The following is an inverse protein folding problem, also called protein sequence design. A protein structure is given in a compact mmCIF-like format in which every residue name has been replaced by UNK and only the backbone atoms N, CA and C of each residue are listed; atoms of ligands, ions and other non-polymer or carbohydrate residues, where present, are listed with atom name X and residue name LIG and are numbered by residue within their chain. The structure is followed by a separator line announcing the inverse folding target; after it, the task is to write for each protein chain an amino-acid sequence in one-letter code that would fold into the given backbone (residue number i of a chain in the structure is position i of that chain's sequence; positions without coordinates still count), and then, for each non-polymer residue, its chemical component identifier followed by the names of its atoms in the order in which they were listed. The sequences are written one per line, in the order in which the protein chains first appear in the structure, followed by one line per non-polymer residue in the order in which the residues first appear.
data_IF_028504957111
#
_entry.id   IF_028504957111
#
_cell.length_a   1.000
_cell.length_b   1.000
_cell.length_c   1.000
_cell.angle_alpha   90.00
_cell.angle_beta   90.00
_cell.angle_gamma   90.00
#
_symmetry.space_group_name_H-M   'P 1'
#
loop_
_entity.id
_entity.type
_entity.pdbx_description
1 polymer ?
#
# COMPACT_ATOMS: atom_id res chain seq x y z
N UNK A 1 7.74 -21.90 -3.23
CA UNK A 1 6.55 -21.16 -2.75
C UNK A 1 6.62 -20.37 -1.29
N UNK A 2 5.92 -19.06 -1.51
CA UNK A 2 6.59 -17.90 -0.70
C UNK A 2 5.07 -17.55 -0.37
N UNK A 3 5.29 -17.51 0.89
CA UNK A 3 3.51 -16.87 1.85
C UNK A 3 3.87 -16.29 2.60
N UNK A 4 3.21 -14.56 2.29
CA UNK A 4 3.08 -13.58 3.18
C UNK A 4 1.46 -13.05 3.25
N UNK A 5 1.79 -12.39 4.52
CA UNK A 5 0.72 -12.35 5.35
C UNK A 5 0.89 -10.54 5.13
N UNK A 6 0.35 -9.52 4.50
CA UNK A 6 0.73 -8.26 5.12
C UNK A 6 -0.02 -7.41 5.84
N UNK A 7 0.44 -6.73 6.83
CA UNK A 7 -0.22 -6.00 7.87
C UNK A 7 -0.69 -4.32 7.36
N UNK A 8 -1.18 -3.92 8.00
CA UNK A 8 -1.29 -2.46 7.52
C UNK A 8 0.11 -1.40 8.39
N UNK A 9 0.80 -0.41 7.51
CA UNK A 9 1.67 -0.11 8.27
C UNK A 9 1.68 1.07 9.06
N UNK A 10 1.76 1.17 10.22
CA UNK A 10 1.91 2.22 11.45
C UNK A 10 2.88 2.89 10.52
N UNK A 11 4.08 2.95 10.41
CA UNK A 11 4.65 4.15 9.84
C UNK A 11 4.12 4.98 8.86
N UNK A 12 3.51 4.30 7.46
CA UNK A 12 2.79 4.73 6.52
C UNK A 12 1.48 5.78 7.39
N UNK A 13 0.80 5.02 8.25
CA UNK A 13 -0.19 5.99 9.22
C UNK A 13 0.34 6.91 10.21
N UNK A 14 1.42 6.69 10.26
CA UNK A 14 1.70 7.94 11.49
C UNK A 14 2.32 8.80 10.30
N UNK A 15 2.95 9.01 9.49
CA UNK A 15 3.76 9.74 8.40
C UNK A 15 2.44 10.58 7.81
N UNK A 16 1.41 9.88 7.19
CA UNK A 16 0.13 10.48 7.08
C UNK A 16 -0.42 11.24 7.93
N UNK A 17 -0.45 10.74 9.21
CA UNK A 17 -1.10 11.59 10.20
C UNK A 17 -0.06 13.27 10.86
N UNK A 18 1.34 12.38 10.41
CA UNK A 18 2.20 13.61 10.46
C UNK A 18 1.95 15.39 9.35
N UNK A 19 1.80 14.20 8.09
CA UNK A 19 1.77 15.46 6.89
C UNK A 19 0.67 15.97 6.99
N UNK A 20 -0.93 15.37 7.13
CA UNK A 20 -1.84 16.07 7.55
C UNK A 20 -2.11 17.13 8.80
N UNK A 21 -1.12 16.69 9.55
CA UNK A 21 -1.13 17.81 10.83
C UNK A 21 -0.54 18.98 10.57
N UNK A 22 0.90 18.73 9.54
CA UNK A 22 1.57 19.55 9.29
C UNK A 22 0.94 20.59 7.73
N UNK A 23 0.03 20.10 7.05
CA UNK A 23 -1.18 20.70 6.08
C UNK A 23 -2.24 21.37 6.88
N UNK A 24 -2.82 20.88 8.10
CA UNK A 24 -3.41 22.14 9.28
C UNK A 24 -2.95 22.99 9.89
N UNK A 25 -1.67 22.84 10.30
CA UNK A 25 -0.70 24.01 10.95
C UNK A 25 -0.76 24.94 9.88
N UNK A 26 -0.08 24.55 8.58
CA UNK A 26 0.27 25.47 7.61
C UNK A 26 -0.87 26.36 7.55
N UNK A 27 -2.23 26.03 7.03
CA UNK A 27 -3.67 26.26 7.02
C UNK A 27 -3.89 27.26 8.10
N UNK A 28 -3.53 27.14 9.29
CA UNK A 28 -3.84 27.48 10.35
C UNK A 28 -2.17 29.02 11.00
N UNK A 29 -1.94 29.26 10.36
CA UNK A 29 -0.59 30.00 10.25
C UNK A 29 -0.69 30.52 9.23
N UNK A 30 -1.05 29.81 7.64
CA UNK A 30 -1.48 30.93 6.34
C UNK A 30 -2.35 32.18 7.36
N UNK A 31 -2.01 33.55 6.04
CA UNK A 31 -2.56 34.48 6.12
C UNK A 31 -3.99 34.87 5.44
N UNK A 32 -4.60 33.92 5.06
CA UNK A 32 -5.65 32.95 4.51
C UNK A 32 -6.47 33.16 5.41
N UNK A 33 -7.89 34.36 4.52
CA UNK A 33 -9.32 34.38 5.08
C UNK A 33 -9.93 33.22 6.03
N UNK A 34 -10.76 33.55 6.88
CA UNK A 34 -11.24 32.54 7.78
C UNK A 34 -11.89 31.53 6.66
N UNK A 35 -12.79 31.92 6.28
CA UNK A 35 -13.64 31.15 5.71
C UNK A 35 -12.85 30.53 4.46
N UNK A 36 -11.61 30.39 3.67
CA UNK A 36 -10.99 29.92 2.77
C UNK A 36 -10.71 28.35 3.97
N UNK A 37 -9.71 29.01 5.08
CA UNK A 37 -9.26 27.42 6.63
C UNK A 37 -10.66 26.77 6.88
N UNK A 38 -11.86 27.85 6.76
CA UNK A 38 -13.24 26.76 7.01
C UNK A 38 -13.55 25.59 6.18
N UNK A 39 -13.13 26.08 4.93
CA UNK A 39 -13.23 24.85 3.86
C UNK A 39 -12.24 24.32 3.38
N UNK A 40 -10.54 24.52 3.99
CA UNK A 40 -9.72 23.84 3.59
C UNK A 40 -9.04 22.81 4.77
N UNK A 41 -9.60 23.05 6.15
CA UNK A 41 -9.42 22.09 7.17
C UNK A 41 -10.47 20.86 7.06
N UNK A 42 -12.03 21.02 6.84
CA UNK A 42 -12.42 19.75 5.91
C UNK A 42 -11.84 18.71 5.38
N UNK A 43 -10.87 19.09 4.25
CA UNK A 43 -10.27 18.67 3.19
C UNK A 43 -9.45 17.89 3.50
N UNK A 44 -8.35 18.72 4.31
CA UNK A 44 -7.28 18.04 5.58
C UNK A 44 -7.89 16.58 6.63
N UNK A 45 -8.88 17.22 6.69
CA UNK A 45 -9.31 15.98 7.72
C UNK A 45 -10.06 14.46 6.95
N UNK A 46 -10.79 14.86 5.53
CA UNK A 46 -11.24 14.28 4.79
C UNK A 46 -10.19 13.35 4.02
N UNK A 47 -8.62 13.70 3.50
CA UNK A 47 -7.78 12.86 3.04
C UNK A 47 -7.19 12.55 4.03
N UNK A 48 -6.94 12.79 5.35
CA UNK A 48 -6.52 11.82 6.43
C UNK A 48 -7.48 10.48 6.59
N UNK A 49 -8.94 10.55 6.72
CA UNK A 49 -9.81 10.16 6.90
C UNK A 49 -9.73 8.92 5.76
N UNK A 50 -9.82 9.30 4.49
CA UNK A 50 -9.70 8.46 3.37
C UNK A 50 -8.18 7.46 3.38
N UNK A 51 -7.53 8.06 3.62
CA UNK A 51 -5.84 7.32 4.01
C UNK A 51 -6.29 6.27 5.25
N UNK A 52 -6.71 6.41 6.00
CA UNK A 52 -7.09 5.31 7.05
C UNK A 52 -8.19 4.66 6.47
N UNK A 53 -9.28 4.61 6.14
CA UNK A 53 -10.18 3.73 5.03
C UNK A 53 -9.22 2.52 4.02
N UNK A 54 -8.03 3.21 3.31
CA UNK A 54 -6.98 2.49 2.67
C UNK A 54 -6.54 1.57 3.28
N UNK A 55 -5.73 1.87 3.95
CA UNK A 55 -4.81 1.29 5.14
C UNK A 55 -5.99 0.23 5.52
N UNK A 56 -6.84 0.91 6.29
CA UNK A 56 -7.44 -0.20 7.71
C UNK A 56 -8.82 -0.52 7.32
N UNK A 57 -8.66 -0.50 5.79
CA UNK A 57 -10.38 -1.12 5.37
C UNK A 57 -10.30 -2.29 4.16
N UNK A 58 -11.11 -2.53 4.04
CA UNK A 58 -11.94 -3.80 2.93
C UNK A 58 -11.12 -4.17 1.57
N UNK A 59 -10.42 -3.14 1.29
CA UNK A 59 -9.28 -3.51 -0.03
C UNK A 59 -7.83 -4.06 0.77
N UNK A 60 -7.62 -4.52 1.66
CA UNK A 60 -6.39 -4.65 2.26
C UNK A 60 -5.86 -6.47 1.64
N UNK A 61 -4.32 -6.40 0.90
CA UNK A 61 -3.97 -7.63 0.69
C UNK A 61 -3.69 -8.32 2.05
N UNK A 62 -4.64 -9.21 2.30
CA UNK A 62 -4.54 -10.21 3.70
C UNK A 62 -3.82 -11.31 3.57
N UNK A 63 -3.32 -11.85 2.48
CA UNK A 63 -2.77 -12.90 2.11
C UNK A 63 -2.28 -12.84 0.49
N UNK A 64 -0.88 -13.20 0.94
CA UNK A 64 -0.12 -13.30 -1.02
C UNK A 64 0.48 -14.87 -0.84
N UNK A 65 0.43 -16.09 -1.91
CA UNK A 65 1.22 -16.80 -2.11
C UNK A 65 1.63 -17.02 -3.19
N UNK A 66 2.98 -16.61 -3.43
CA UNK A 66 3.79 -16.39 -4.79
C UNK A 66 4.06 -17.98 -5.10
N UNK A 67 3.43 -18.63 -6.12
CA UNK A 67 3.77 -19.84 -6.82
C UNK A 67 5.17 -19.57 -7.65
N UNK A 68 5.35 -20.29 -8.10
CA UNK A 68 6.47 -20.66 -9.34
C UNK A 68 6.41 -20.11 -10.92
N UNK A 69 4.72 -19.42 -11.42
CA UNK A 69 4.14 -19.54 -12.72
C UNK A 69 2.91 -18.10 -12.16
N UNK A 70 2.45 -18.06 -11.11
CA UNK A 70 1.22 -17.75 -10.96
C UNK A 70 1.05 -17.00 -9.19
N UNK A 71 0.77 -16.18 -8.85
CA UNK A 71 1.04 -15.73 -7.65
C UNK A 71 -0.91 -15.54 -6.86
N UNK A 72 -1.25 -16.06 -6.29
CA UNK A 72 -2.71 -15.92 -5.23
C UNK A 72 -2.49 -14.69 -3.99
N UNK A 73 -3.51 -13.78 -4.51
CA UNK A 73 -3.86 -12.92 -3.92
C UNK A 73 -4.65 -13.17 -2.89
N UNK A 74 -5.08 -12.83 -1.58
CA UNK A 74 -6.47 -12.84 -0.89
C UNK A 74 -6.42 -11.56 -0.35
N UNK A 75 -7.39 -10.67 -1.36
CA UNK A 75 -8.04 -9.15 -0.50
C UNK A 75 -9.52 -9.12 -0.53
N UNK A 76 -9.79 -9.27 0.78
CA UNK A 76 -11.41 -8.82 1.29
C UNK A 76 -12.02 -10.19 1.20
N UNK A 77 -10.95 -11.63 1.35
CA UNK A 77 -11.31 -12.46 1.28
C UNK A 77 -11.47 -13.38 0.34
N UNK A 78 -11.86 -12.18 -0.88
CA UNK A 78 -11.56 -12.99 -2.01
C UNK A 78 -10.44 -13.41 -2.74
N UNK A 79 -10.13 -14.56 -3.11
CA UNK A 79 -8.69 -15.07 -3.99
C UNK A 79 -8.70 -14.78 -5.33
N UNK A 80 -7.87 -14.15 -5.54
CA UNK A 80 -7.44 -13.73 -7.14
C UNK A 80 -6.18 -13.87 -7.41
N UNK A 81 -6.16 -15.17 -8.68
CA UNK A 81 -5.02 -15.87 -9.13
C UNK A 81 -4.62 -14.75 -10.06
N UNK A 82 -3.09 -14.30 -10.60
CA UNK A 82 -2.75 -13.36 -11.00
C UNK A 82 -1.39 -13.61 -11.79
N UNK A 83 -0.52 -12.78 -12.42
CA UNK A 83 0.16 -13.74 -13.01
C UNK A 83 2.00 -13.27 -12.62
N UNK A 84 2.72 -13.68 -12.83
CA UNK A 84 4.09 -13.19 -12.22
C UNK A 84 3.85 -12.08 -12.06
N UNK A 85 4.58 -11.34 -10.86
CA UNK A 85 4.33 -10.11 -10.55
C UNK A 85 6.17 -9.47 -10.83
N UNK A 86 5.80 -8.07 -11.18
CA UNK A 86 6.56 -7.15 -11.40
C UNK A 86 6.94 -6.37 -10.25
N UNK A 87 8.72 -6.63 -9.98
CA UNK A 87 8.80 -5.29 -9.02
C UNK A 87 9.49 -3.68 -9.38
N UNK A 88 8.94 -3.25 -9.23
CA UNK A 88 8.77 -1.68 -9.42
C UNK A 88 9.82 -1.32 -8.48
N UNK A 89 9.98 -1.07 -7.59
CA UNK A 89 10.91 -0.61 -6.79
C UNK A 89 11.22 -1.48 -5.70
N UNK A 90 12.45 -1.56 -4.92
CA UNK A 90 13.12 -2.28 -4.06
C UNK A 90 13.87 -1.65 -3.26
N UNK A 91 13.91 -0.93 -1.80
CA UNK A 91 14.86 -0.36 -1.05
C UNK A 91 14.58 -1.00 0.45
N UNK A 92 15.44 -0.45 1.18
CA UNK A 92 15.24 -0.90 2.65
C UNK A 92 14.10 -0.64 3.19
N UNK A 93 13.71 0.58 2.74
CA UNK A 93 12.28 0.60 3.31
C UNK A 93 11.10 0.82 2.96
N UNK A 94 11.11 0.71 1.56
CA UNK A 94 10.00 0.48 0.53
C UNK A 94 10.07 -0.78 -0.41
N UNK A 95 9.09 -1.51 -0.56
CA UNK A 95 9.15 -2.58 -1.68
C UNK A 95 7.66 -2.33 -2.59
N UNK A 96 7.74 -1.68 -3.55
CA UNK A 96 6.46 -1.98 -4.60
C UNK A 96 6.50 -3.21 -5.54
N UNK A 97 5.25 -3.78 -5.26
CA UNK A 97 5.31 -4.60 -6.46
C UNK A 97 3.61 -4.63 -7.51
N UNK A 98 4.06 -5.15 -8.34
CA UNK A 98 3.14 -4.99 -9.67
C UNK A 98 2.50 -6.12 -10.06
N UNK A 99 1.19 -6.87 -10.29
CA UNK A 99 0.74 -7.60 -10.17
C UNK A 99 0.08 -7.30 -11.86
N UNK A 100 -0.26 -7.94 -12.60
CA UNK A 100 -1.01 -8.11 -13.88
C UNK A 100 -2.43 -9.02 -13.37
N UNK A 101 -3.30 -7.84 -13.28
CA UNK A 101 -4.72 -8.40 -12.61
C UNK A 101 -5.52 -8.37 -14.32
N UNK A 102 -5.79 -9.49 -14.88
CA UNK A 102 -6.87 -9.60 -15.84
C UNK A 102 -8.21 -9.82 -14.99
N UNK A 103 -9.08 -8.51 -15.18
CA UNK A 103 -10.43 -8.44 -15.02
C UNK A 103 -11.22 -8.80 -16.34
N UNK A 104 -12.02 -9.41 -16.11
CA UNK A 104 -12.96 -10.37 -17.10
C UNK A 104 -13.64 -8.99 -17.90
N UNK A 105 -14.15 -8.58 -16.73
CA UNK A 105 -15.15 -7.11 -17.58
C UNK A 105 -14.38 -5.70 -17.28
N UNK A 106 -13.48 -5.64 -17.03
CA UNK A 106 -12.62 -3.95 -17.27
C UNK A 106 -11.11 -3.86 -17.97
N UNK A 107 -10.31 -5.03 -18.81
CA UNK A 107 -9.11 -4.89 -19.19
C UNK A 107 -8.01 -5.13 -18.43
N UNK A 108 -7.14 -4.94 -18.86
CA UNK A 108 -5.50 -5.32 -18.04
C UNK A 108 -5.67 -4.36 -16.83
N UNK A 109 -6.20 -4.55 -15.65
CA UNK A 109 -5.78 -3.74 -14.59
C UNK A 109 -4.60 -4.30 -14.03
N UNK A 110 -3.67 -3.29 -13.45
CA UNK A 110 -2.71 -3.43 -12.56
C UNK A 110 -2.74 -3.02 -11.08
N UNK A 111 -2.46 -4.37 -10.38
CA UNK A 111 -2.42 -3.76 -9.00
C UNK A 111 -1.26 -3.76 -8.19
N UNK A 112 -0.90 -2.41 -7.22
CA UNK A 112 0.31 -2.35 -6.81
C UNK A 112 0.28 -2.45 -5.16
N UNK A 113 0.57 -3.21 -4.60
CA UNK A 113 0.96 -3.55 -3.51
C UNK A 113 2.43 -2.95 -3.00
N UNK A 114 1.97 -1.71 -1.87
CA UNK A 114 3.24 -1.00 -1.51
C UNK A 114 3.65 -1.36 0.08
N UNK A 115 4.67 -1.91 0.12
CA UNK A 115 5.24 -3.08 1.37
C UNK A 115 6.45 -1.85 2.11
N UNK A 116 5.58 -1.18 3.09
CA UNK A 116 6.42 -0.57 4.16
C UNK A 116 7.38 -1.91 5.32
N UNK A 117 8.71 -1.24 6.07
CA UNK A 117 9.31 -2.44 6.40
C UNK A 117 8.24 -2.74 7.88
N UNK A 118 7.75 -2.04 8.28
CA UNK A 118 6.55 -2.80 9.46
C UNK A 118 5.44 -3.67 8.97
N UNK A 119 4.94 -3.41 7.49
CA UNK A 119 4.25 -4.11 7.06
C UNK A 119 4.10 -6.16 6.57
N UNK A 120 5.31 -5.90 7.60
CA UNK A 120 5.78 -7.58 7.49
C UNK A 120 6.83 -7.94 8.35
N UNK A 121 6.41 -9.21 8.91
CA UNK A 121 7.11 -9.79 10.08
C UNK A 121 8.28 -9.58 9.55
N UNK A 122 9.71 -9.47 10.50
CA UNK A 122 11.31 -9.79 9.73
C UNK A 122 11.47 -10.66 9.26
N UNK A 123 10.89 -12.33 9.17
CA UNK A 123 11.16 -13.12 8.65
C UNK A 123 10.43 -13.25 7.33
N UNK A 124 9.53 -12.91 6.76
CA UNK A 124 8.67 -13.11 5.86
C UNK A 124 9.08 -11.65 4.71
N UNK A 125 9.95 -10.64 5.82
CA UNK A 125 10.39 -9.51 4.59
C UNK A 125 12.09 -10.17 4.55
N UNK A 126 12.32 -10.91 5.31
CA UNK A 126 13.74 -11.45 4.51
C UNK A 126 13.97 -12.43 3.52
N UNK A 127 12.34 -13.16 3.59
CA UNK A 127 12.21 -13.91 2.36
C UNK A 127 11.63 -13.69 1.36
N UNK A 128 11.18 -12.12 1.42
CA UNK A 128 10.44 -11.59 -0.04
C UNK A 128 11.66 -11.01 -0.31
N UNK A 129 13.08 -10.38 0.48
CA UNK A 129 13.48 -9.74 -0.32
C UNK A 129 14.62 -10.70 -0.84
N UNK A 130 15.06 -11.48 -0.34
CA UNK A 130 16.02 -12.84 -1.33
C UNK A 130 15.22 -13.49 -2.29
N UNK A 131 14.03 -13.91 -2.52
CA UNK A 131 13.16 -14.15 -3.45
C UNK A 131 12.93 -12.86 -4.84
N UNK A 132 12.87 -11.81 -4.55
CA UNK A 132 12.45 -10.34 -5.31
C UNK A 132 14.51 -10.63 -5.93
N UNK A 133 15.18 -10.76 -5.08
CA UNK A 133 16.66 -10.49 -5.96
C UNK A 133 17.36 -12.52 -6.29
N UNK A 134 16.97 -12.59 -6.03
CA UNK A 134 16.97 -14.44 -6.63
C UNK A 134 16.55 -13.99 -8.05
N UNK A 135 15.19 -14.29 -7.95
CA UNK A 135 13.77 -15.20 -8.78
C UNK A 135 13.36 -13.76 -10.17
N UNK A 136 13.09 -12.46 -9.17
CA UNK A 136 12.59 -11.47 -10.05
C UNK A 136 13.81 -10.28 -11.02
N UNK A 137 14.70 -10.55 -10.32
CA UNK A 137 15.64 -9.55 -11.15
C UNK A 137 16.76 -10.31 -12.27
N UNK A 138 16.76 -11.91 -12.38
CA UNK A 138 16.93 -12.45 -13.72
C UNK A 138 16.42 -12.37 -14.94
#
# INVERSE_FOLDING_TARGET
MLRIHPAPSRLRFLLALFLHGLALAAVFHSGAPFWLKSALAPLVFCGLWLEGQILFGRRQVVEMQIGARSVKLRIDGESMETGPPQVRHCSEWLVIVEFPVRDADSGRRRFHLVLFPDSLPADEQRKLRRWIYFDVRR
#
